data_IF_793424335305
#
_entry.id   IF_793424335305
#
_cell.length_a   1.000
_cell.length_b   1.000
_cell.length_c   1.000
_cell.angle_alpha   90.00
_cell.angle_beta   90.00
_cell.angle_gamma   90.00
#
_symmetry.space_group_name_H-M   'P 1'
#
loop_
_entity.id
_entity.type
_entity.pdbx_description
1 polymer ?
#
# COMPACT_ATOMS: atom_id res chain seq x y z
N UNK A 1 14.36 -25.63 2.67
CA UNK A 1 14.37 -24.55 3.21
C UNK A 1 15.75 -23.77 3.67
N UNK A 2 16.35 -23.09 3.18
CA UNK A 2 17.72 -22.16 3.25
C UNK A 2 17.93 -21.15 4.52
N UNK A 3 19.15 -21.59 5.67
CA UNK A 3 18.69 -20.43 6.60
C UNK A 3 18.66 -18.63 6.28
N UNK A 4 18.74 -18.31 4.82
CA UNK A 4 18.52 -16.98 4.37
C UNK A 4 16.78 -16.96 4.71
N UNK A 5 16.08 -18.23 3.93
CA UNK A 5 14.66 -17.97 3.75
C UNK A 5 13.84 -17.43 4.84
N UNK A 6 14.46 -18.51 6.26
CA UNK A 6 13.93 -18.49 7.29
C UNK A 6 13.86 -17.29 7.73
N UNK A 7 15.30 -16.22 7.73
CA UNK A 7 15.65 -15.18 8.58
C UNK A 7 14.86 -14.37 7.67
N UNK A 8 14.71 -14.21 6.42
CA UNK A 8 13.49 -13.57 5.67
C UNK A 8 12.19 -13.61 6.07
N UNK A 9 11.32 -14.70 6.17
CA UNK A 9 10.39 -15.30 6.60
C UNK A 9 9.87 -14.70 8.43
N UNK A 10 11.20 -14.89 8.72
CA UNK A 10 10.93 -14.28 10.48
C UNK A 10 10.98 -12.73 10.63
N UNK A 11 11.69 -11.98 9.42
CA UNK A 11 11.46 -10.05 9.15
C UNK A 11 10.58 -9.93 8.69
N UNK A 12 9.69 -10.72 7.77
CA UNK A 12 8.31 -10.34 7.18
C UNK A 12 7.66 -10.17 8.49
N UNK A 13 7.49 -11.13 8.71
CA UNK A 13 6.25 -11.64 10.03
C UNK A 13 6.36 -10.24 10.76
N UNK A 14 7.93 -10.34 11.86
CA UNK A 14 7.91 -9.50 12.74
C UNK A 14 7.63 -7.67 11.75
N UNK A 15 8.04 -7.47 10.94
CA UNK A 15 7.00 -6.09 10.08
C UNK A 15 5.77 -5.89 10.38
N UNK A 16 5.04 -7.34 9.75
CA UNK A 16 3.48 -7.45 9.92
C UNK A 16 2.79 -7.22 11.34
N UNK A 17 3.86 -7.70 12.03
CA UNK A 17 3.53 -7.77 13.48
C UNK A 17 3.10 -6.19 14.16
N UNK A 18 4.62 -5.02 13.42
CA UNK A 18 4.65 -4.13 14.09
C UNK A 18 3.88 -3.07 13.12
N UNK A 19 3.22 -3.43 12.24
CA UNK A 19 2.22 -2.74 11.50
C UNK A 19 0.93 -3.22 12.42
N UNK A 20 1.17 -4.01 12.54
CA UNK A 20 -0.30 -4.48 13.37
C UNK A 20 -0.91 -3.64 14.48
N UNK A 21 0.24 -3.18 15.17
CA UNK A 21 0.55 -2.97 16.81
C UNK A 21 0.60 -1.11 16.20
N UNK A 22 1.08 -0.38 15.07
CA UNK A 22 0.88 0.90 15.17
C UNK A 22 -0.81 1.32 14.44
N UNK A 23 -1.78 0.51 13.70
CA UNK A 23 -2.85 0.75 13.37
C UNK A 23 -3.87 0.33 15.07
N UNK A 24 -3.27 -0.61 15.65
CA UNK A 24 -4.06 -0.68 17.19
C UNK A 24 -3.86 0.88 18.28
N UNK A 25 -2.61 1.13 18.14
CA UNK A 25 -2.14 2.36 18.82
C UNK A 25 -2.61 3.81 18.18
N UNK A 26 -2.89 3.43 16.95
CA UNK A 26 -3.58 4.49 16.14
C UNK A 26 -5.11 4.83 16.50
N UNK A 27 -6.10 3.73 17.08
CA UNK A 27 -6.99 3.34 17.34
C UNK A 27 -6.99 3.74 18.98
N UNK A 28 -6.37 3.00 19.40
CA UNK A 28 -6.23 3.69 20.91
C UNK A 28 -5.98 5.19 21.48
N UNK A 29 -5.55 5.65 20.25
CA UNK A 29 -5.26 7.58 20.85
C UNK A 29 -6.51 7.93 19.83
N UNK A 30 -7.46 7.79 19.56
CA UNK A 30 -8.02 8.20 18.86
C UNK A 30 -8.19 8.66 17.52
N UNK A 31 -6.95 8.12 16.46
CA UNK A 31 -6.97 8.44 15.47
C UNK A 31 -8.51 7.63 14.14
N UNK A 32 -8.14 8.86 13.57
CA UNK A 32 -9.31 8.89 12.12
C UNK A 32 -8.22 7.53 10.93
N UNK A 33 -8.12 6.51 11.15
CA UNK A 33 -7.15 6.23 9.80
C UNK A 33 -7.98 5.81 8.66
N UNK A 34 -7.61 6.80 7.74
CA UNK A 34 -8.18 6.64 6.13
C UNK A 34 -7.31 6.94 5.16
N UNK A 35 -8.31 6.57 4.03
CA UNK A 35 -7.47 6.99 2.80
C UNK A 35 -7.24 8.06 2.23
N UNK A 36 -6.44 8.78 1.05
CA UNK A 36 -6.22 10.13 0.94
C UNK A 36 -7.24 10.22 0.00
N UNK A 37 -8.18 9.14 -0.97
CA UNK A 37 -9.41 10.00 -1.27
C UNK A 37 -10.43 10.37 -0.32
N UNK A 38 -10.16 9.84 0.86
CA UNK A 38 -11.33 9.90 2.02
C UNK A 38 -10.94 11.55 2.93
N UNK A 39 -9.64 11.79 2.86
CA UNK A 39 -9.10 12.88 3.11
C UNK A 39 -9.52 14.18 2.11
N UNK A 40 -9.44 13.42 1.12
CA UNK A 40 -9.88 14.84 -0.23
C UNK A 40 -10.85 15.14 -0.05
N UNK A 41 -12.26 14.42 -0.04
CA UNK A 41 -13.91 13.80 0.07
C UNK A 41 -14.31 14.48 1.17
N UNK A 42 -13.78 14.15 2.33
CA UNK A 42 -14.32 14.42 3.78
C UNK A 42 -14.07 15.68 4.26
N UNK A 43 -14.86 16.08 4.94
CA UNK A 43 -14.56 17.32 5.54
C UNK A 43 -14.26 17.24 7.39
N UNK A 44 -13.19 17.50 7.95
CA UNK A 44 -12.21 17.10 8.63
C UNK A 44 -11.99 18.33 9.41
N UNK A 45 -11.86 18.76 11.00
CA UNK A 45 -12.01 19.73 11.70
C UNK A 45 -10.54 19.33 12.06
N UNK A 46 -9.74 20.82 12.69
CA UNK A 46 -8.64 20.83 13.20
C UNK A 46 -8.04 20.48 14.67
N UNK A 47 -9.39 19.70 14.89
CA UNK A 47 -9.29 18.65 16.73
C UNK A 47 -9.52 17.34 15.60
N UNK A 48 -9.69 17.32 14.83
CA UNK A 48 -9.77 15.68 14.27
C UNK A 48 -8.38 15.14 14.29
N UNK A 49 -8.18 13.88 14.95
CA UNK A 49 -6.87 13.20 14.59
C UNK A 49 -6.75 12.29 13.39
N UNK A 50 -5.84 12.66 12.08
CA UNK A 50 -6.16 11.68 11.31
C UNK A 50 -4.73 10.66 11.06
N UNK A 51 -4.82 9.72 10.28
CA UNK A 51 -3.81 9.14 10.06
C UNK A 51 -4.03 8.72 8.32
N UNK A 52 -2.95 8.68 7.81
CA UNK A 52 -3.58 8.81 5.95
C UNK A 52 -2.99 7.52 5.82
N UNK A 53 -3.07 6.60 5.35
CA UNK A 53 -2.38 5.54 4.87
C UNK A 53 -2.10 5.51 3.55
N UNK A 54 -0.75 5.13 3.12
CA UNK A 54 -0.63 5.40 1.61
C UNK A 54 0.44 3.75 1.32
N UNK A 55 -0.09 3.17 0.41
CA UNK A 55 1.07 1.42 0.13
C UNK A 55 1.36 2.05 -0.92
N UNK A 56 2.45 2.08 -2.00
CA UNK A 56 3.11 1.60 -2.74
C UNK A 56 3.16 0.40 -2.83
N UNK A 57 2.58 0.00 -3.97
CA UNK A 57 2.57 -1.90 -4.01
C UNK A 57 3.74 -2.04 -5.44
N UNK A 58 4.96 -2.03 -5.56
CA UNK A 58 5.59 -2.59 -6.42
C UNK A 58 5.58 -3.96 -6.73
N UNK A 59 5.39 -4.78 -5.92
CA UNK A 59 5.42 -6.45 -5.94
C UNK A 59 4.13 -6.39 -5.45
N UNK A 60 2.87 -7.86 -5.85
CA UNK A 60 1.93 -8.17 -4.77
C UNK A 60 2.63 -9.92 -4.14
N UNK A 61 2.25 -9.22 -2.88
CA UNK A 61 3.16 -10.42 -2.26
C UNK A 61 1.70 -10.88 -1.17
N UNK A 62 1.99 -11.90 -0.55
CA UNK A 62 1.31 -12.66 0.77
C UNK A 62 1.12 -11.28 2.15
N UNK A 63 2.17 -10.50 2.08
CA UNK A 63 2.22 -9.30 2.94
C UNK A 63 0.94 -8.30 2.44
N UNK A 64 1.15 -8.14 1.37
CA UNK A 64 -0.10 -6.93 0.86
C UNK A 64 -1.26 -7.59 1.28
N UNK A 65 -1.65 -8.90 1.55
CA UNK A 65 -3.24 -9.42 1.60
C UNK A 65 -3.62 -9.37 3.07
N UNK A 66 -1.98 -9.97 3.87
CA UNK A 66 -2.25 -9.81 5.13
C UNK A 66 -2.25 -8.47 5.85
N UNK A 67 -1.52 -7.29 4.89
CA UNK A 67 -2.11 -5.59 5.73
C UNK A 67 -3.34 -5.24 5.25
N UNK A 68 -4.47 -5.94 4.11
CA UNK A 68 -5.99 -5.75 4.03
C UNK A 68 -6.56 -6.51 5.04
N UNK A 69 -6.24 -7.59 5.55
CA UNK A 69 -7.08 -7.98 6.61
C UNK A 69 -6.84 -7.39 7.54
N UNK A 70 -5.62 -6.91 8.26
CA UNK A 70 -5.01 -6.26 9.31
C UNK A 70 -5.54 -4.69 9.42
N UNK A 71 -6.07 -4.02 8.53
CA UNK A 71 -6.76 -2.94 8.24
C UNK A 71 -8.13 -2.82 8.16
N UNK A 72 -8.34 -3.99 7.67
CA UNK A 72 -10.17 -4.33 8.11
C UNK A 72 -10.48 -4.97 9.46
N UNK A 73 -9.81 -5.34 10.09
CA UNK A 73 -9.85 -5.63 11.79
C UNK A 73 -10.00 -4.78 12.66
N UNK A 74 -9.19 -3.57 11.99
CA UNK A 74 -9.34 -2.53 12.82
C UNK A 74 -9.85 -1.02 12.32
N UNK A 75 -10.87 -1.37 11.51
CA UNK A 75 -11.81 -0.67 10.60
C UNK A 75 -10.68 0.58 10.25
N UNK A 76 -9.77 0.21 9.37
CA UNK A 76 -9.11 1.44 8.86
C UNK A 76 -8.88 1.53 7.50
N UNK A 77 -9.07 2.22 6.67
CA UNK A 77 -8.73 2.46 5.40
C UNK A 77 -7.54 3.41 4.76
N UNK A 78 -7.16 2.56 4.14
CA UNK A 78 -5.88 2.82 3.28
C UNK A 78 -5.87 3.27 1.47
N UNK A 79 -5.36 4.24 0.96
CA UNK A 79 -4.87 4.25 -0.18
C UNK A 79 -3.92 3.35 -0.82
N UNK A 80 -3.93 2.31 -2.08
CA UNK A 80 -2.99 1.02 -2.49
C UNK A 80 -2.76 1.79 -3.80
N UNK A 81 -1.73 1.98 -4.71
CA UNK A 81 -1.30 2.59 -5.39
C UNK A 81 -0.51 1.02 -5.96
N UNK A 82 -1.33 1.08 -7.02
CA UNK A 82 -0.55 -0.87 -8.15
C UNK A 82 0.50 0.07 -9.43
N UNK A 83 1.12 -0.55 -9.80
CA UNK A 83 1.85 -0.21 -10.65
C UNK A 83 1.19 -0.99 -11.66
N UNK A 84 1.38 -0.82 -13.28
CA UNK A 84 0.33 -0.88 -14.21
C UNK A 84 0.79 -2.58 -14.47
N UNK A 85 2.36 -2.97 -14.31
CA UNK A 85 3.07 -4.24 -14.23
C UNK A 85 2.59 -5.36 -13.47
N UNK A 86 2.25 -4.70 -12.30
CA UNK A 86 2.20 -5.45 -11.36
C UNK A 86 0.86 -5.47 -10.62
N UNK A 87 -0.03 -4.98 -11.36
CA UNK A 87 -2.04 -4.86 -10.60
C UNK A 87 -2.52 -6.15 -10.91
N UNK A 88 -2.84 -6.98 -9.62
CA UNK A 88 -3.69 -7.71 -9.93
C UNK A 88 -5.63 -7.74 -9.44
N UNK A 89 -6.34 -7.72 -10.13
CA UNK A 89 -7.46 -8.09 -9.74
C UNK A 89 -8.39 -8.17 -9.49
N UNK A 90 -7.52 -9.57 -8.43
CA UNK A 90 -8.30 -9.92 -7.28
C UNK A 90 -7.72 -9.32 -6.24
N UNK A 91 -6.59 -8.74 -6.06
CA UNK A 91 -6.46 -7.80 -4.98
C UNK A 91 -6.92 -7.00 -5.03
N UNK A 92 -6.97 -5.85 -6.06
CA UNK A 92 -7.46 -4.52 -6.00
C UNK A 92 -9.24 -4.74 -5.89
N UNK A 93 -9.82 -5.46 -5.70
CA UNK A 93 -11.05 -5.88 -5.46
C UNK A 93 -10.99 -6.23 -4.27
N UNK A 94 -9.84 -7.38 -3.70
CA UNK A 94 -10.01 -7.33 -1.98
C UNK A 94 -9.76 -5.79 -1.75
N UNK A 95 -9.36 -5.19 -1.84
CA UNK A 95 -8.87 -3.58 -1.42
C UNK A 95 -10.06 -2.52 -1.35
N UNK A 96 -10.89 -2.69 -2.30
CA UNK A 96 -11.70 -2.06 -2.64
C UNK A 96 -13.41 -3.04 -1.29
N UNK A 97 -13.03 -4.05 -1.32
CA UNK A 97 -14.23 -4.45 -0.86
C UNK A 97 -14.09 -4.28 1.03
N UNK A 98 -12.78 -3.75 1.78
CA UNK A 98 -12.43 -3.36 2.57
C UNK A 98 -12.70 -2.09 2.72
N UNK A 99 -13.26 -1.58 1.38
CA UNK A 99 -13.62 0.00 1.92
C UNK A 99 -12.10 0.78 1.45
N UNK A 100 -11.11 0.39 0.82
CA UNK A 100 -9.92 0.94 1.02
C UNK A 100 -9.73 1.68 -0.64
N UNK A 101 -8.86 2.76 -0.73
CA UNK A 101 -8.78 3.62 -2.17
C UNK A 101 -7.79 2.33 -3.00
N UNK A 102 -8.05 2.08 -4.40
CA UNK A 102 -7.35 1.27 -5.26
C UNK A 102 -7.17 2.45 -6.15
N UNK A 103 -6.09 2.63 -6.52
CA UNK A 103 -5.65 4.09 -8.10
C UNK A 103 -4.12 3.15 -8.13
N UNK A 104 -3.48 4.07 -9.30
CA UNK A 104 -2.20 3.95 -9.92
C UNK A 104 -1.48 4.58 -9.98
N UNK A 105 -0.53 3.51 -9.72
CA UNK A 105 1.49 4.32 -9.41
C UNK A 105 1.63 4.62 -10.84
N UNK A 106 2.02 5.82 -11.05
CA UNK A 106 2.20 6.32 -12.50
C UNK A 106 3.68 6.38 -12.56
N UNK A 107 4.02 5.30 -13.25
CA UNK A 107 5.87 5.22 -13.75
C UNK A 107 6.03 5.66 -15.26
N UNK A 108 4.62 6.07 -15.73
CA UNK A 108 4.36 6.32 -17.20
C UNK A 108 6.02 7.23 -18.06
N UNK A 109 6.35 8.33 -17.51
CA UNK A 109 7.06 9.39 -17.60
C UNK A 109 8.28 8.68 -17.64
N UNK A 110 9.11 7.74 -16.41
CA UNK A 110 10.33 7.58 -16.53
C UNK A 110 10.27 6.37 -17.25
N UNK A 111 9.62 5.39 -17.36
CA UNK A 111 9.60 4.20 -18.54
C UNK A 111 9.47 5.06 -19.99
N UNK A 112 8.98 6.14 -20.04
CA UNK A 112 9.30 6.69 -21.84
C UNK A 112 10.00 6.89 -21.68
N UNK A 113 11.08 7.72 -20.71
CA UNK A 113 12.04 8.30 -20.78
C UNK A 113 13.38 7.20 -21.16
N UNK A 114 13.29 5.98 -20.37
CA UNK A 114 14.15 5.12 -20.22
C UNK A 114 14.43 4.56 -21.64
N UNK A 115 13.02 3.90 -22.08
CA UNK A 115 12.84 3.66 -23.59
C UNK A 115 13.65 4.53 -24.50
N UNK A 116 13.20 5.83 -24.44
CA UNK A 116 13.94 6.67 -25.37
C UNK A 116 15.56 6.67 -25.28
N UNK A 117 15.93 6.57 -23.97
CA UNK A 117 17.81 6.62 -23.69
C UNK A 117 18.14 5.82 -24.72
N UNK A 118 17.41 4.19 -24.30
CA UNK A 118 17.85 2.58 -24.68
C UNK A 118 17.92 3.21 -26.85
N UNK A 119 16.61 3.70 -26.97
CA UNK A 119 16.57 4.01 -28.65
C UNK A 119 18.20 4.51 -28.64
N UNK A 120 18.05 6.07 -28.51
CA UNK A 120 19.23 6.79 -28.81
C UNK A 120 20.16 5.75 -28.25
N UNK A 121 20.86 4.98 -27.68
CA UNK A 121 22.07 4.22 -27.41
C UNK A 121 22.06 3.37 -28.75
N UNK A 122 21.05 2.56 -29.57
CA UNK A 122 20.84 1.65 -30.61
C UNK A 122 21.53 2.30 -31.60
N UNK A 123 21.03 4.04 -31.69
CA UNK A 123 21.40 4.75 -33.35
C UNK A 123 22.64 5.55 -33.36
N UNK A 124 23.65 5.43 -31.90
CA UNK A 124 24.82 5.88 -31.95
C UNK A 124 25.70 4.69 -32.49
#
# INVERSE_FOLDING_TARGET
>A
MNRLDCLWEYLKNKRIDEYENILKYAKELDYKVISLSQYISGNFSQKDKLLILRHDIDHITKATEMMIEIEKKYDCNASYYFRECTADIDVINKVKYANSEASMHFETIANFIKKENCVRKILK
#
